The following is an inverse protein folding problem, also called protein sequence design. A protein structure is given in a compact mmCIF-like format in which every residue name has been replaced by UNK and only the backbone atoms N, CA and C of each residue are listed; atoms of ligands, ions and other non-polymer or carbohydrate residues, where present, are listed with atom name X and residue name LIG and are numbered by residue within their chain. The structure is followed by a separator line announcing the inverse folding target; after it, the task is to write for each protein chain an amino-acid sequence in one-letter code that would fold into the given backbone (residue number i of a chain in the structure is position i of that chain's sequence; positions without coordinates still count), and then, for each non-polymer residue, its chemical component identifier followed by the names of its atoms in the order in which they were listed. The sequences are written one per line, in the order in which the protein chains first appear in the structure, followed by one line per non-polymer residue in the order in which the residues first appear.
data_IF_261279736501
#
_entry.id   IF_261279736501
#
_cell.length_a   1.000
_cell.length_b   1.000
_cell.length_c   1.000
_cell.angle_alpha   90.00
_cell.angle_beta   90.00
_cell.angle_gamma   90.00
#
_symmetry.space_group_name_H-M   'P 1'
#
loop_
_entity.id
_entity.type
_entity.pdbx_description
1 polymer ?
#
# COMPACT_ATOMS: atom_id res chain seq x y z
N UNK A 1 16.52 -5.97 -5.65
CA UNK A 1 15.72 -5.05 -6.21
C UNK A 1 14.04 -4.82 -5.91
N UNK A 2 13.87 -4.38 -5.04
CA UNK A 2 12.94 -3.74 -5.48
C UNK A 2 11.75 -2.57 -5.52
N UNK A 3 11.01 -2.63 -6.29
CA UNK A 3 10.37 -1.21 -6.87
C UNK A 3 9.56 -0.59 -5.69
N UNK A 4 9.73 1.06 -5.20
CA UNK A 4 8.88 1.90 -4.81
C UNK A 4 7.91 2.97 -5.32
N UNK A 5 7.19 2.96 -4.60
CA UNK A 5 5.82 3.86 -5.49
C UNK A 5 5.54 4.47 -4.27
N UNK A 6 5.19 5.61 -4.39
CA UNK A 6 4.72 6.98 -3.62
C UNK A 6 3.42 7.67 -3.86
N UNK A 7 2.42 7.75 -2.78
CA UNK A 7 1.10 8.73 -3.56
C UNK A 7 0.89 9.29 -2.50
N UNK A 8 0.77 10.60 -2.72
CA UNK A 8 1.02 12.00 -1.86
C UNK A 8 -0.93 11.98 -2.28
N UNK A 9 -1.75 12.20 -1.64
CA UNK A 9 -3.26 12.63 -1.35
C UNK A 9 -3.06 14.16 -1.43
N UNK A 10 -3.51 14.68 -2.48
CA UNK A 10 -3.69 16.13 -1.84
C UNK A 10 -4.45 17.18 -0.94
N UNK A 11 -3.55 17.50 -0.37
CA UNK A 11 -4.43 18.03 1.07
C UNK A 11 -5.60 19.01 1.53
N UNK A 12 -6.71 18.31 1.06
CA UNK A 12 -7.78 19.67 1.13
C UNK A 12 -8.86 18.47 1.59
N UNK A 13 -9.09 17.23 1.13
CA UNK A 13 -10.42 16.60 2.33
C UNK A 13 -9.73 15.85 3.11
N UNK A 14 -10.75 15.37 4.40
CA UNK A 14 -10.03 14.68 5.37
C UNK A 14 -8.92 13.23 5.44
N UNK A 15 -8.06 13.74 5.81
CA UNK A 15 -6.52 13.33 6.13
C UNK A 15 -6.70 11.55 6.22
N UNK A 16 -6.45 10.76 5.16
CA UNK A 16 -5.94 9.45 4.50
C UNK A 16 -5.78 8.48 6.02
N UNK A 17 -6.48 8.28 6.92
CA UNK A 17 -6.32 7.54 8.00
C UNK A 17 -5.99 6.39 7.77
N UNK A 18 -5.74 5.55 8.95
CA UNK A 18 -5.25 3.97 9.07
C UNK A 18 -6.65 3.08 8.80
N UNK A 19 -7.84 3.74 9.63
CA UNK A 19 -9.03 2.98 9.50
C UNK A 19 -9.86 3.00 7.89
N UNK A 20 -9.49 4.30 7.08
CA UNK A 20 -9.50 4.46 5.75
C UNK A 20 -9.43 3.38 4.74
N UNK A 21 -7.80 3.40 5.04
CA UNK A 21 -6.72 2.15 4.66
C UNK A 21 -6.85 1.42 4.79
N UNK A 22 -6.85 0.49 5.95
CA UNK A 22 -7.02 -0.61 6.14
C UNK A 22 -8.41 -1.26 5.96
N UNK A 23 -9.56 -0.40 5.65
CA UNK A 23 -10.67 -1.12 4.96
C UNK A 23 -10.74 -0.86 3.31
N UNK A 24 -10.00 -0.21 2.56
CA UNK A 24 -9.81 -0.56 1.36
C UNK A 24 -8.62 -1.62 0.90
N UNK A 25 -7.36 -1.49 2.02
CA UNK A 25 -6.27 -2.72 1.42
C UNK A 25 -7.01 -4.75 2.17
N UNK A 26 -7.84 -4.39 2.89
CA UNK A 26 -8.08 -5.62 3.55
C UNK A 26 -9.07 -6.47 3.25
N UNK A 27 -9.61 -5.97 2.09
CA UNK A 27 -10.54 -6.39 0.73
C UNK A 27 -10.04 -7.01 -0.43
N UNK A 28 -8.72 -6.69 -0.13
CA UNK A 28 -7.92 -6.93 -1.53
C UNK A 28 -7.20 -8.88 -1.20
N UNK A 29 -7.25 -9.40 -2.31
CA UNK A 29 -6.80 -10.80 -2.47
C UNK A 29 -5.05 -10.73 -1.76
N UNK A 30 -4.91 -11.58 -1.09
CA UNK A 30 -3.38 -11.45 -0.66
C UNK A 30 -2.93 -10.66 0.42
N UNK A 31 -3.73 -9.85 0.92
CA UNK A 31 -3.75 -9.15 2.38
C UNK A 31 -3.76 -9.94 3.25
N UNK A 32 -2.54 -9.63 4.20
CA UNK A 32 -1.94 -10.59 5.48
C UNK A 32 -2.19 -10.20 7.09
N UNK A 33 -2.15 -8.61 6.57
CA UNK A 33 -2.45 -7.89 8.14
C UNK A 33 -1.78 -6.63 8.13
N UNK A 34 -1.28 -6.02 9.19
CA UNK A 34 -0.88 -4.56 9.04
C UNK A 34 0.13 -5.00 10.70
N UNK A 35 1.67 -4.35 10.61
CA UNK A 35 2.23 -4.17 11.52
C UNK A 35 2.37 -2.95 12.14
N UNK A 36 2.22 -2.74 13.13
CA UNK A 36 2.57 -1.72 13.65
C UNK A 36 3.81 -0.90 14.72
N UNK A 37 4.99 -0.06 13.67
CA UNK A 37 6.35 -0.32 14.62
C UNK A 37 6.81 1.51 14.45
N UNK A 38 7.20 1.86 15.79
CA UNK A 38 7.67 2.95 15.42
C UNK A 38 6.90 4.17 15.45
N UNK A 39 5.69 4.09 15.21
CA UNK A 39 4.39 5.13 14.94
C UNK A 39 4.59 4.79 13.42
N UNK A 40 4.98 3.75 12.79
CA UNK A 40 4.53 3.53 11.50
C UNK A 40 3.64 2.49 11.17
N UNK A 41 3.07 2.64 10.17
CA UNK A 41 1.52 1.40 10.07
C UNK A 41 2.50 0.88 8.87
N UNK A 42 2.31 -0.48 8.81
CA UNK A 42 2.21 -1.10 7.63
C UNK A 42 1.28 -2.17 7.00
N UNK A 43 0.79 -2.26 5.67
CA UNK A 43 0.16 -3.48 5.50
C UNK A 43 0.95 -4.57 4.71
N UNK A 44 1.17 -5.40 5.13
CA UNK A 44 1.86 -6.96 4.55
C UNK A 44 0.62 -7.22 2.87
N UNK A 45 1.34 -7.72 2.01
CA UNK A 45 0.57 -8.64 1.37
C UNK A 45 1.68 -9.93 0.64
N UNK A 46 0.94 -11.01 0.73
CA UNK A 46 1.40 -12.72 0.84
C UNK A 46 1.28 -13.37 -0.11
N UNK A 47 1.57 -13.29 -1.53
CA UNK A 47 1.17 -14.49 -1.98
C UNK A 47 1.09 -15.97 -1.78
N UNK A 48 0.71 -16.94 -2.46
CA UNK A 48 0.74 -18.42 -1.73
C UNK A 48 2.00 -19.02 -1.28
N UNK A 49 2.51 -18.75 -2.21
CA UNK A 49 4.69 -18.94 -2.12
C UNK A 49 5.13 -18.37 -0.96
N UNK A 50 4.44 -17.16 -0.58
CA UNK A 50 5.14 -16.52 0.27
C UNK A 50 4.99 -16.83 1.66
N UNK A 51 3.14 -16.93 2.10
CA UNK A 51 2.32 -17.34 2.86
C UNK A 51 2.99 -18.40 3.54
N UNK A 52 3.46 -19.26 2.68
CA UNK A 52 3.93 -20.71 2.92
C UNK A 52 5.90 -20.54 3.81
N UNK A 53 6.34 -19.58 3.22
CA UNK A 53 7.24 -19.21 3.96
C UNK A 53 7.53 -17.45 4.87
N UNK A 54 6.77 -17.90 6.57
CA UNK A 54 6.34 -16.61 7.20
C UNK A 54 7.81 -16.05 7.73
N UNK A 55 9.13 -16.17 7.28
CA UNK A 55 10.53 -15.78 7.59
C UNK A 55 10.95 -15.17 6.50
N UNK A 56 10.22 -14.63 5.42
CA UNK A 56 10.41 -14.29 4.32
C UNK A 56 9.54 -12.92 4.50
N UNK A 57 10.68 -12.23 3.00
CA UNK A 57 9.90 -10.79 3.37
C UNK A 57 8.06 -10.76 2.42
N UNK A 58 7.62 -10.27 2.75
CA UNK A 58 6.59 -9.49 1.90
C UNK A 58 6.29 -9.64 0.83
N UNK A 59 5.53 -10.06 -0.20
CA UNK A 59 5.67 -9.66 -1.49
C UNK A 59 5.56 -8.29 -2.06
N UNK A 60 4.49 -7.52 -1.08
CA UNK A 60 4.26 -6.02 -1.15
C UNK A 60 4.19 -5.59 0.52
N UNK A 61 4.46 -4.34 0.58
CA UNK A 61 4.05 -3.64 2.07
C UNK A 61 3.39 -2.43 1.48
N UNK A 62 2.42 -2.13 2.07
CA UNK A 62 2.29 -0.60 2.22
C UNK A 62 2.56 0.42 3.53
N UNK A 63 2.89 1.13 3.25
CA UNK A 63 3.31 2.71 4.68
C UNK A 63 2.80 3.12 4.32
N UNK A 64 1.75 3.75 5.59
CA UNK A 64 1.36 4.89 6.02
C UNK A 64 2.01 6.04 6.90
N UNK A 65 1.94 7.06 6.42
CA UNK A 65 2.81 8.67 6.62
C UNK A 65 1.65 9.51 6.62
N UNK A 66 1.81 10.60 7.20
CA UNK A 66 1.17 11.89 8.01
C UNK A 66 0.47 12.25 6.43
N UNK A 67 1.47 11.93 5.36
CA UNK A 67 0.57 12.73 3.98
C UNK A 67 1.10 11.97 2.50
N UNK A 68 1.61 10.88 3.20
CA UNK A 68 2.10 9.81 1.87
C UNK A 68 1.55 8.42 2.22
N UNK A 69 0.79 7.70 1.20
CA UNK A 69 1.36 6.26 1.06
C UNK A 69 1.75 5.51 0.21
N UNK A 70 2.91 4.72 1.03
CA UNK A 70 4.33 4.54 0.18
C UNK A 70 3.90 3.05 -0.31
N UNK A 71 4.11 2.45 -1.56
CA UNK A 71 4.10 1.04 -1.78
C UNK A 71 5.32 0.75 -1.98
N UNK A 72 5.79 -0.41 -1.03
CA UNK A 72 7.04 -1.03 -1.58
C UNK A 72 6.90 -2.83 -2.08
N UNK A 73 7.22 -2.99 -3.56
CA UNK A 73 7.44 -3.67 -3.82
C UNK A 73 8.25 -5.18 -3.78
N UNK A 74 8.80 -6.26 -3.25
CA UNK A 74 9.84 -7.20 -3.08
C UNK A 74 9.47 -8.52 -3.82
N UNK A 75 8.59 -8.73 -4.08
CA UNK A 75 7.96 -9.89 -4.85
C UNK A 75 6.91 -9.86 -6.10
N UNK A 76 5.98 -11.18 -5.62
CA UNK A 76 5.19 -10.93 -7.08
C UNK A 76 4.34 -9.59 -7.57
N UNK A 77 4.78 -9.16 -8.57
CA UNK A 77 4.47 -7.44 -9.30
C UNK A 77 2.72 -7.90 -9.41
N UNK A 78 2.01 -8.97 -9.82
CA UNK A 78 0.67 -9.16 -9.84
C UNK A 78 0.03 -8.32 -8.52
N UNK A 79 0.20 -8.97 -7.58
CA UNK A 79 0.28 -7.92 -6.00
C UNK A 79 0.29 -6.54 -6.38
N UNK A 80 1.44 -6.00 -6.54
CA UNK A 80 1.99 -4.75 -6.70
C UNK A 80 0.95 -4.29 -7.25
N UNK A 81 0.72 -4.27 -8.66
CA UNK A 81 -0.09 -3.81 -9.48
C UNK A 81 -1.65 -3.62 -9.06
N UNK A 82 -1.89 -4.81 -8.73
CA UNK A 82 -3.25 -5.12 -7.58
C UNK A 82 -3.49 -4.06 -6.58
N UNK A 83 -2.63 -3.92 -5.68
CA UNK A 83 -2.83 -3.04 -4.79
C UNK A 83 -2.21 -1.64 -4.81
N UNK A 84 -1.31 -1.17 -5.89
CA UNK A 84 -1.33 0.28 -7.01
C UNK A 84 -2.46 0.56 -7.57
N UNK A 85 -3.24 -0.49 -7.87
CA UNK A 85 -4.47 -0.28 -8.86
C UNK A 85 -5.38 0.03 -7.77
N UNK A 86 -5.97 -0.83 -6.74
CA UNK A 86 -6.77 -0.04 -5.71
C UNK A 86 -6.42 0.97 -5.19
N UNK A 87 -5.36 1.56 -4.49
CA UNK A 87 -5.46 2.56 -4.03
C UNK A 87 -5.30 4.24 -5.08
N UNK A 88 -5.02 3.44 -6.17
CA UNK A 88 -5.12 4.61 -7.18
C UNK A 88 -6.60 4.90 -7.73
N UNK A 89 -7.47 4.30 -7.76
CA UNK A 89 -9.28 4.12 -7.94
C UNK A 89 -9.62 4.36 -6.85
N UNK A 90 -9.62 4.11 -5.76
CA UNK A 90 -10.34 4.75 -4.54
C UNK A 90 -9.58 5.98 -4.14
N UNK A 91 -8.60 6.37 -4.04
CA UNK A 91 -8.30 7.38 -3.36
C UNK A 91 -8.72 8.74 -5.03
N UNK A 92 -8.43 8.06 -6.46
CA UNK A 92 -8.46 9.22 -7.04
C UNK A 92 -10.43 9.43 -6.97
N UNK A 93 -10.96 8.09 -6.70
CA UNK A 93 -12.34 8.14 -6.70
C UNK A 93 -13.09 9.41 -6.30
N UNK A 94 -12.06 9.85 -4.88
CA UNK A 94 -12.85 10.58 -4.04
C UNK A 94 -12.50 11.91 -3.83
N UNK A 95 -10.72 12.35 -4.91
CA UNK A 95 -10.30 13.67 -5.27
C UNK A 95 -9.96 13.98 -6.88
N UNK A 96 -10.99 15.25 -6.62
CA UNK A 96 -10.42 15.36 -8.28
C UNK A 96 -8.84 15.92 -8.78
N UNK A 97 -8.24 15.05 -9.11
CA UNK A 97 -6.67 15.29 -9.46
C UNK A 97 -5.74 14.71 -8.16
N UNK A 98 -5.53 13.66 -8.18
CA UNK A 98 -4.50 13.08 -7.45
C UNK A 98 -2.97 13.09 -8.28
N UNK A 99 -2.01 13.64 -7.39
CA UNK A 99 -0.75 13.45 -8.12
C UNK A 99 0.31 12.38 -7.73
N UNK A 100 -0.02 11.28 -8.65
CA UNK A 100 1.11 9.56 -8.58
C UNK A 100 2.17 9.74 -8.83
N UNK A 101 3.02 10.39 -7.40
CA UNK A 101 4.47 10.16 -7.68
C UNK A 101 5.28 8.98 -7.60
N UNK A 102 5.64 8.56 -9.08
CA UNK A 102 6.14 7.24 -9.07
C UNK A 102 8.13 7.34 -9.28
N UNK A 103 8.18 7.31 -7.93
CA UNK A 103 9.75 7.16 -7.75
C UNK A 103 10.29 5.56 -7.86
N UNK A 104 10.83 6.00 -8.89
CA UNK A 104 11.80 4.54 -9.56
C UNK A 104 12.87 4.40 -8.73
N UNK A 105 13.31 2.97 -8.14
CA UNK A 105 14.96 3.16 -7.48
C UNK A 105 15.67 3.97 -8.76
#
# INVERSE_FOLDING_TARGET
MGSEYSIHPDGTGDSLTDEILEDLLCRLPDYHGKTVAGGQITYEFRGSNTRAAPDTFPDVNVGLSENCVTLCQFGDYRIAALVLGALVMELVSESRSERIEVVKP
#
